data_IF_696125607025
#
_entry.id   IF_696125607025
#
_cell.length_a   1.000
_cell.length_b   1.000
_cell.length_c   1.000
_cell.angle_alpha   90.00
_cell.angle_beta   90.00
_cell.angle_gamma   90.00
#
_symmetry.space_group_name_H-M   'P 1'
#
loop_
_entity.id
_entity.type
_entity.pdbx_description
1 polymer ?
#
# COMPACT_ATOMS: atom_id res chain seq x y z
N UNK A 1 16.76 -13.93 5.11
CA UNK A 1 15.66 -13.25 5.96
C UNK A 1 14.28 -12.99 5.15
N UNK A 2 13.37 -12.68 5.46
CA UNK A 2 11.95 -13.13 4.92
C UNK A 2 11.74 -11.28 4.15
N UNK A 3 11.05 -11.24 3.20
CA UNK A 3 10.91 -9.96 2.64
C UNK A 3 9.87 -9.12 3.88
N UNK A 4 9.71 -7.54 3.62
CA UNK A 4 8.84 -6.76 4.61
C UNK A 4 7.89 -6.14 3.70
N UNK A 5 6.63 -6.19 3.90
CA UNK A 5 5.82 -5.93 3.16
C UNK A 5 4.81 -5.04 4.05
N UNK A 6 4.93 -3.32 3.03
CA UNK A 6 3.70 -2.45 3.51
C UNK A 6 2.76 -2.10 2.44
N UNK A 7 1.33 -2.76 3.59
CA UNK A 7 0.55 -2.99 3.21
C UNK A 7 -0.48 -1.23 3.59
N UNK A 8 -1.31 -1.19 3.29
CA UNK A 8 -2.63 0.14 4.01
C UNK A 8 -3.00 1.23 2.43
N UNK A 9 -3.78 2.11 2.74
CA UNK A 9 -4.24 2.68 1.48
C UNK A 9 -3.71 3.61 1.32
N UNK A 10 -3.77 4.37 0.71
CA UNK A 10 -3.01 5.61 -0.18
C UNK A 10 -3.26 6.45 0.61
N UNK A 11 -2.33 7.26 0.73
CA UNK A 11 -1.77 8.61 2.04
C UNK A 11 -1.74 7.87 3.40
N UNK A 12 -1.31 6.69 4.04
CA UNK A 12 -1.30 6.28 4.98
C UNK A 12 0.17 6.46 5.12
N UNK A 13 1.23 6.62 4.38
CA UNK A 13 2.55 6.68 4.49
C UNK A 13 3.52 6.14 4.45
N UNK A 14 2.65 5.10 3.59
CA UNK A 14 4.06 3.89 3.29
C UNK A 14 5.13 3.94 2.34
N UNK A 15 5.61 4.77 1.15
CA UNK A 15 6.42 5.22 0.77
C UNK A 15 7.78 5.66 1.27
N UNK A 16 6.64 7.19 2.21
CA UNK A 16 7.73 7.46 2.88
C UNK A 16 8.54 6.58 4.18
N UNK A 17 7.64 5.99 4.51
CA UNK A 17 8.45 4.92 5.77
C UNK A 17 9.11 3.98 5.13
N UNK A 18 8.85 3.41 4.09
CA UNK A 18 9.75 2.24 3.34
C UNK A 18 10.98 2.94 2.64
N UNK A 19 11.51 4.03 2.56
CA UNK A 19 12.65 4.54 1.87
C UNK A 19 12.89 4.76 3.20
N UNK A 20 12.91 5.56 4.66
CA UNK A 20 13.77 5.55 6.03
C UNK A 20 14.13 4.24 6.39
N UNK A 21 13.13 3.63 6.01
CA UNK A 21 13.52 1.60 6.54
C UNK A 21 14.44 1.38 5.87
N UNK A 22 14.55 1.68 4.35
CA UNK A 22 15.80 1.56 3.69
C UNK A 22 16.72 1.64 4.22
N UNK A 23 16.92 2.97 4.23
CA UNK A 23 18.49 4.25 4.61
C UNK A 23 18.86 3.52 6.06
N UNK A 24 18.06 2.76 7.25
CA UNK A 24 18.15 2.17 8.53
C UNK A 24 18.46 0.68 8.29
N UNK A 25 17.95 0.31 7.40
CA UNK A 25 18.36 -1.04 7.05
C UNK A 25 19.45 -1.57 5.81
N UNK A 26 20.13 -0.73 5.07
CA UNK A 26 20.44 -0.94 3.47
C UNK A 26 19.94 -2.14 3.31
N UNK A 27 18.36 -2.06 3.41
CA UNK A 27 18.09 -3.27 2.46
C UNK A 27 17.17 -2.43 0.81
N UNK A 28 16.92 -2.95 -0.34
CA UNK A 28 16.46 -2.83 -1.38
C UNK A 28 14.88 -2.45 -1.33
N UNK A 29 14.27 -1.60 -1.74
CA UNK A 29 13.17 -1.22 -1.93
C UNK A 29 12.38 -1.29 -3.09
N UNK A 30 10.93 -2.09 -3.03
CA UNK A 30 10.75 -2.09 -4.81
C UNK A 30 9.07 -1.47 -4.05
N UNK A 31 9.28 -0.03 -5.00
CA UNK A 31 7.32 0.77 -4.67
C UNK A 31 6.51 -0.33 -5.88
N UNK A 32 5.83 -0.81 -5.55
CA UNK A 32 4.80 -1.58 -6.87
C UNK A 32 3.89 -0.60 -8.00
N UNK A 33 3.77 0.29 -7.05
CA UNK A 33 2.95 1.27 -8.10
C UNK A 33 4.11 1.57 -8.87
N UNK A 34 4.87 1.91 -8.97
CA UNK A 34 6.04 2.80 -9.53
C UNK A 34 6.59 1.30 -11.14
N UNK A 35 6.80 0.68 -10.50
CA UNK A 35 6.96 -0.82 -11.37
C UNK A 35 5.84 -0.83 -12.51
N UNK A 36 4.45 -0.88 -11.88
CA UNK A 36 3.11 -1.42 -12.64
C UNK A 36 3.29 -0.08 -13.40
N UNK A 37 3.68 1.32 -13.46
CA UNK A 37 3.56 2.14 -14.00
C UNK A 37 4.37 1.88 -15.54
N UNK A 38 5.85 1.68 -15.62
CA UNK A 38 6.80 1.33 -16.10
C UNK A 38 6.25 0.05 -17.03
N UNK A 39 5.67 -0.90 -16.79
CA UNK A 39 4.67 -1.58 -17.31
C UNK A 39 3.78 -1.87 -18.28
N UNK A 40 2.72 -0.67 -17.90
CA UNK A 40 1.36 -0.07 -17.62
C UNK A 40 0.93 0.80 -18.32
N UNK A 41 2.07 1.90 -18.31
CA UNK A 41 1.93 3.37 -18.14
C UNK A 41 1.02 3.97 -17.30
N UNK A 42 0.39 4.85 -17.47
CA UNK A 42 -0.38 5.59 -16.49
C UNK A 42 -1.70 4.57 -15.57
N UNK A 43 -2.08 4.26 -14.45
CA UNK A 43 -2.40 3.43 -14.02
C UNK A 43 -4.16 3.79 -14.35
N UNK A 44 -4.07 5.46 -14.54
CA UNK A 44 -5.38 5.88 -14.56
C UNK A 44 -6.33 5.35 -16.13
N UNK A 45 -5.19 5.89 -17.12
CA UNK A 45 -5.34 5.55 -18.46
C UNK A 45 -5.35 3.96 -18.92
N UNK A 46 -4.56 2.91 -18.17
CA UNK A 46 -4.57 1.70 -18.08
C UNK A 46 -6.29 0.86 -18.05
N UNK A 47 -6.77 1.36 -16.62
CA UNK A 47 -8.33 0.81 -16.01
C UNK A 47 -9.14 1.46 -16.94
N UNK A 48 -9.29 3.18 -17.82
CA UNK A 48 -10.11 3.79 -18.54
C UNK A 48 -10.15 2.67 -19.56
N UNK A 49 -9.45 1.66 -20.25
CA UNK A 49 -9.25 0.81 -21.11
C UNK A 49 -9.34 -0.45 -20.77
N UNK A 50 -9.17 -1.36 -19.92
CA UNK A 50 -9.08 -2.83 -19.80
C UNK A 50 -9.62 -2.93 -18.32
N UNK A 51 -9.98 -1.74 -17.51
CA UNK A 51 -10.75 -2.30 -16.29
C UNK A 51 -9.69 -2.19 -15.14
N UNK A 52 -10.61 -2.43 -13.96
CA UNK A 52 -9.90 -2.62 -12.80
C UNK A 52 -9.17 -4.18 -12.27
N UNK A 53 -10.36 -5.36 -12.86
CA UNK A 53 -9.67 -6.36 -12.92
C UNK A 53 -8.48 -6.80 -13.62
N UNK A 54 -8.47 -6.38 -14.94
CA UNK A 54 -6.95 -6.76 -15.88
C UNK A 54 -5.68 -5.61 -14.83
N UNK A 55 -6.02 -4.79 -14.71
CA UNK A 55 -5.33 -3.90 -13.62
C UNK A 55 -4.82 -4.83 -12.17
N UNK A 56 -5.66 -5.21 -11.35
CA UNK A 56 -5.32 -6.48 -10.98
C UNK A 56 -4.36 -7.79 -10.58
N UNK A 57 -5.08 -7.95 -12.33
CA UNK A 57 -3.81 -9.42 -12.59
C UNK A 57 -2.18 -8.65 -12.77
N UNK A 58 -2.14 -7.64 -13.89
CA UNK A 58 -0.65 -7.03 -13.75
C UNK A 58 -0.23 -6.86 -12.24
N UNK A 59 -0.88 -6.22 -11.27
CA UNK A 59 -0.30 -5.89 -9.82
C UNK A 59 -0.27 -7.39 -9.35
N UNK A 60 -0.75 -8.90 -9.43
CA UNK A 60 -0.35 -9.99 -9.17
C UNK A 60 0.46 -10.72 -9.25
N UNK A 61 0.30 -10.32 -11.11
CA UNK A 61 1.76 -11.27 -12.00
C UNK A 61 3.27 -10.39 -10.99
N UNK A 62 3.22 -9.17 -10.62
CA UNK A 62 4.11 -8.40 -10.37
C UNK A 62 4.30 -9.20 -8.81
N UNK A 63 3.71 -8.92 -7.97
CA UNK A 63 3.56 -9.66 -6.71
C UNK A 63 4.48 -10.65 -6.38
N UNK A 64 3.88 -12.10 -7.76
CA UNK A 64 4.47 -13.41 -7.84
C UNK A 64 5.96 -13.24 -8.35
N UNK A 65 6.23 -12.08 -9.22
CA UNK A 65 8.00 -12.31 -9.03
C UNK A 65 8.41 -11.49 -8.37
N UNK A 66 8.40 -10.69 -7.73
CA UNK A 66 8.82 -9.42 -6.96
C UNK A 66 9.08 -10.61 -5.57
N UNK A 67 8.07 -11.24 -4.91
CA UNK A 67 7.79 -12.23 -3.62
C UNK A 67 9.09 -13.00 -3.51
N UNK A 68 9.74 -13.33 -4.90
CA UNK A 68 10.68 -14.33 -5.44
C UNK A 68 11.45 -14.04 -4.42
N UNK A 69 11.82 -12.89 -4.22
CA UNK A 69 12.86 -12.16 -3.62
C UNK A 69 13.18 -12.07 -2.44
N UNK A 70 14.35 -12.15 -1.74
CA UNK A 70 14.24 -12.70 -0.21
C UNK A 70 15.35 -11.13 0.24
N UNK A 71 14.70 -10.79 1.42
CA UNK A 71 15.19 -9.68 2.19
C UNK A 71 15.26 -8.00 1.66
N UNK A 72 14.56 -7.74 0.72
CA UNK A 72 13.47 -6.44 0.31
C UNK A 72 12.32 -5.99 1.04
N UNK A 73 12.33 -4.56 1.13
CA UNK A 73 11.14 -3.72 1.52
C UNK A 73 10.25 -3.70 0.12
N UNK A 74 8.88 -4.36 0.40
CA UNK A 74 8.04 -3.51 -1.13
C UNK A 74 7.01 -2.93 -0.41
N UNK A 75 6.70 -1.89 -0.82
CA UNK A 75 5.71 -0.67 -0.36
C UNK A 75 4.77 -1.25 -1.84
N UNK A 76 3.76 -1.72 -1.11
CA UNK A 76 2.59 -2.16 -1.91
C UNK A 76 1.61 -1.28 -2.41
N UNK A 77 0.18 -1.68 -3.48
CA UNK A 77 -0.81 -0.45 -3.92
C UNK A 77 -1.10 -0.98 -3.01
N UNK A 78 -2.60 -0.03 -2.64
CA UNK A 78 -3.20 0.09 -1.27
C UNK A 78 -4.82 -1.04 -1.92
N UNK A 79 -4.08 -1.37 -3.04
CA UNK A 79 -5.52 -2.90 -3.68
C UNK A 79 -5.08 -4.20 -4.16
N UNK A 80 -3.67 -3.94 -2.89
CA UNK A 80 -3.07 -5.86 -3.79
C UNK A 80 -3.45 -6.33 -2.58
N UNK A 81 -4.25 -6.38 -1.43
CA UNK A 81 -4.95 -7.28 -0.56
C UNK A 81 -6.87 -7.64 -1.20
N UNK A 82 -6.53 -7.14 -2.62
CA UNK A 82 -8.36 -7.90 -3.08
C UNK A 82 -8.14 -9.04 -3.67
N UNK A 83 -7.36 -9.64 -3.92
CA UNK A 83 -7.32 -10.76 -4.28
C UNK A 83 -6.70 -12.24 -3.01
N UNK A 84 -7.40 -13.11 -3.23
CA UNK A 84 -6.56 -13.88 -1.84
C UNK A 84 -5.53 -14.42 -2.39
N UNK A 85 -4.96 -15.35 -3.03
CA UNK A 85 -4.08 -15.15 -4.31
C UNK A 85 -2.70 -14.57 -3.39
N UNK A 86 -2.62 -12.94 -3.43
CA UNK A 86 -1.76 -12.03 -3.28
C UNK A 86 -1.69 -12.28 -1.87
N UNK A 87 -2.74 -12.18 -0.77
CA UNK A 87 -2.51 -12.36 0.53
C UNK A 87 -2.02 -13.32 0.99
N UNK A 88 -2.11 -14.68 0.71
CA UNK A 88 -1.52 -15.69 0.76
C UNK A 88 -0.29 -15.91 0.52
N UNK A 89 0.35 -14.99 -0.63
CA UNK A 89 1.62 -15.13 -1.33
C UNK A 89 2.17 -14.06 0.06
N UNK A 90 1.82 -12.51 0.24
CA UNK A 90 2.33 -11.98 0.77
C UNK A 90 2.68 -12.62 1.98
N UNK A 91 1.17 -13.38 3.00
CA UNK A 91 1.68 -14.27 4.00
C UNK A 91 2.74 -15.24 4.43
N UNK A 92 3.02 -15.87 2.97
CA UNK A 92 3.84 -16.70 2.99
C UNK A 92 5.58 -16.60 2.98
N UNK A 93 5.87 -15.26 2.19
CA UNK A 93 7.00 -14.93 1.80
C UNK A 93 7.81 -13.95 2.53
N UNK A 94 6.95 -13.21 3.68
CA UNK A 94 7.31 -12.08 4.33
C UNK A 94 6.79 -11.78 5.64
N UNK A 95 6.86 -10.61 6.06
CA UNK A 95 6.49 -10.27 7.50
C UNK A 95 5.84 -8.46 6.72
N UNK A 96 4.04 -8.86 7.16
CA UNK A 96 3.48 -7.74 6.74
C UNK A 96 2.90 -6.31 7.82
N UNK A 97 3.31 -5.44 7.16
CA UNK A 97 2.87 -4.38 8.27
C UNK A 97 2.05 -3.17 7.57
N UNK A 98 0.60 -3.05 8.45
CA UNK A 98 -0.43 -2.22 7.84
C UNK A 98 -0.49 -0.90 8.32
N UNK A 99 -0.57 -0.57 7.27
CA UNK A 99 -0.41 1.51 8.35
C UNK A 99 -1.52 1.64 8.15
N UNK A 100 -2.35 2.40 8.69
CA UNK A 100 -3.51 2.62 9.41
C UNK A 100 -4.21 4.03 9.39
N UNK A 101 -4.64 4.75 8.87
CA UNK A 101 -5.45 5.95 9.42
C UNK A 101 -7.14 5.70 9.31
N UNK A 102 -7.75 7.03 10.06
CA UNK A 102 -8.83 7.21 9.79
C UNK A 102 -9.35 8.02 8.13
N UNK A 103 -10.59 7.53 7.72
CA UNK A 103 -10.73 8.30 6.24
C UNK A 103 -10.55 10.02 6.73
N UNK A 104 -10.95 10.53 7.40
CA UNK A 104 -10.74 12.11 7.84
C UNK A 104 -9.26 12.28 7.50
N UNK A 105 -8.12 11.51 8.25
CA UNK A 105 -6.98 11.54 7.73
C UNK A 105 -5.84 11.31 6.09
N UNK A 106 -6.73 10.36 6.03
CA UNK A 106 -6.51 10.23 4.54
C UNK A 106 -7.00 11.36 3.47
N UNK A 107 -8.05 11.49 3.94
CA UNK A 107 -8.74 12.77 3.01
C UNK A 107 -7.82 14.13 3.16
N UNK A 108 -7.42 14.39 4.45
CA UNK A 108 -7.18 15.70 4.26
C UNK A 108 -5.50 15.21 3.80
N UNK A 109 -4.52 14.08 4.23
CA UNK A 109 -3.52 13.88 3.44
C UNK A 109 -3.52 14.17 2.07
N UNK A 110 -4.83 13.68 1.63
CA UNK A 110 -4.89 13.48 0.00
C UNK A 110 -4.82 15.09 -0.59
N UNK A 111 -5.59 15.75 0.06
CA UNK A 111 -5.72 17.69 -0.46
C UNK A 111 -4.25 18.08 -0.18
N UNK A 112 -3.66 17.85 0.64
CA UNK A 112 -2.33 18.95 0.52
C UNK A 112 -1.31 17.88 -0.22
N UNK A 113 -1.33 17.31 -0.73
CA UNK A 113 -0.63 16.13 -1.48
C UNK A 113 -0.45 16.45 -3.17
N UNK A 114 0.03 17.97 -3.75
CA UNK A 114 -0.12 18.14 -5.06
C UNK A 114 0.21 17.59 -5.73
N UNK A 115 0.58 16.57 -6.06
CA UNK A 115 1.10 15.77 -6.42
C UNK A 115 -0.17 14.14 -7.15
N UNK A 116 -1.12 14.14 -6.45
CA UNK A 116 -2.05 13.42 -6.32
C UNK A 116 -3.05 14.23 -7.02
N UNK A 117 -3.27 14.03 -8.11
CA UNK A 117 -4.52 14.38 -9.38
C UNK A 117 -5.22 13.21 -8.77
N UNK A 118 -7.06 13.80 -8.23
CA UNK A 118 -7.94 12.78 -8.03
C UNK A 118 -8.73 13.17 -8.74
N UNK A 119 -9.30 12.76 -10.31
CA UNK A 119 -10.97 12.63 -10.41
C UNK A 119 -11.78 12.29 -9.65
N UNK A 120 -12.91 13.11 -9.06
CA UNK A 120 -13.74 12.88 -8.25
C UNK A 120 -14.42 11.44 -8.71
N UNK A 121 -14.89 10.41 -8.01
CA UNK A 121 -15.80 9.28 -8.76
C UNK A 121 -16.95 9.50 -8.73
N UNK A 122 -17.35 10.52 -7.78
CA UNK A 122 -18.80 10.98 -7.89
C UNK A 122 -18.88 12.49 -7.85
N UNK A 123 -20.06 12.54 -8.52
CA UNK A 123 -20.84 14.44 -8.15
C UNK A 123 -21.41 14.28 -6.91
N UNK A 124 -21.31 13.17 -6.31
CA UNK A 124 -22.95 12.90 -5.27
C UNK A 124 -22.18 13.10 -3.68
N UNK A 125 -20.95 11.95 -3.62
CA UNK A 125 -20.85 12.04 -2.38
C UNK A 125 -19.88 12.90 -2.16
N UNK A 126 -19.20 13.23 -0.90
CA UNK A 126 -17.98 13.50 -0.25
C UNK A 126 -17.03 13.00 -0.40
N UNK A 127 -15.49 13.05 -0.65
CA UNK A 127 -14.43 12.54 -0.30
C UNK A 127 -14.48 11.65 0.30
N UNK A 128 -14.38 11.93 1.85
CA UNK A 128 -14.50 11.23 2.87
C UNK A 128 -15.45 9.99 2.68
N UNK A 129 -16.93 10.10 2.35
CA UNK A 129 -17.41 8.49 2.49
C UNK A 129 -17.20 8.16 1.33
N UNK A 130 -16.82 8.34 0.12
CA UNK A 130 -16.09 7.74 -1.05
C UNK A 130 -14.87 6.54 0.42
N UNK A 131 -14.10 7.19 0.63
CA UNK A 131 -12.82 6.51 1.19
C UNK A 131 -13.33 5.81 2.19
N UNK A 132 -14.21 6.19 2.83
CA UNK A 132 -14.88 4.94 4.40
C UNK A 132 -15.37 4.20 3.40
N UNK A 133 -16.04 4.17 2.34
CA UNK A 133 -16.80 2.97 1.84
C UNK A 133 -15.84 1.81 1.02
N UNK A 134 -14.40 2.55 0.75
CA UNK A 134 -13.56 1.58 -0.03
C UNK A 134 -13.17 0.67 1.94
N UNK A 135 -12.49 1.86 2.64
CA UNK A 135 -11.99 0.87 3.75
C UNK A 135 -12.91 -0.10 3.93
N UNK A 136 -14.50 0.34 4.27
CA UNK A 136 -15.00 -0.60 4.99
C UNK A 136 -14.65 -2.21 4.40
N UNK A 137 -14.73 -2.14 2.84
CA UNK A 137 -14.38 -3.50 2.14
C UNK A 137 -13.20 -3.68 2.15
N UNK A 138 -11.83 -3.41 2.68
CA UNK A 138 -10.80 -3.34 2.48
C UNK A 138 -9.59 -3.89 3.91
N UNK A 139 -10.59 -3.24 5.08
CA UNK A 139 -10.30 -3.35 6.08
C UNK A 139 -10.24 -4.82 6.88
N UNK A 140 -11.40 -5.70 6.47
CA UNK A 140 -10.79 -7.26 6.78
C UNK A 140 -9.77 -8.13 6.29
N UNK A 141 -9.31 -7.57 5.26
CA UNK A 141 -8.43 -8.12 4.00
C UNK A 141 -7.49 -7.41 4.51
N UNK A 142 -7.22 -6.54 4.62
CA UNK A 142 -5.93 -5.89 5.49
C UNK A 142 -5.45 -6.68 6.80
N UNK A 143 -6.57 -6.80 7.85
CA UNK A 143 -6.31 -7.39 9.36
C UNK A 143 -5.50 -9.33 8.57
N UNK A 144 -6.28 -9.71 7.80
CA UNK A 144 -6.86 -11.29 7.26
C UNK A 144 -4.85 -11.53 6.84
N UNK A 145 -4.31 -10.02 6.35
CA UNK A 145 -2.58 -9.81 5.59
C UNK A 145 -1.86 -9.60 6.40
N UNK A 146 -2.36 -8.50 7.71
CA UNK A 146 -1.00 -7.66 8.19
C UNK A 146 -0.61 -9.01 9.36
N UNK A 147 0.73 -9.23 9.87
CA UNK A 147 1.29 -9.46 10.99
C UNK A 147 1.16 -8.27 11.86
N UNK A 148 1.35 -7.16 11.89
CA UNK A 148 1.44 -5.98 12.79
C UNK A 148 0.48 -4.80 12.02
N UNK A 149 -0.25 -3.88 12.96
CA UNK A 149 -1.11 -3.01 12.46
C UNK A 149 -0.10 -1.58 13.14
N UNK A 150 -0.06 -0.97 12.51
CA UNK A 150 0.81 0.52 13.02
C UNK A 150 -0.33 1.39 12.47
N UNK A 151 -0.51 2.24 13.82
CA UNK A 151 -1.34 3.49 13.08
C UNK A 151 -0.61 4.83 12.93
N UNK A 152 -1.07 5.63 11.96
CA UNK A 152 0.12 6.24 11.55
C UNK A 152 -0.46 8.17 12.25
N UNK A 153 -2.11 7.75 12.40
CA UNK A 153 -2.10 9.18 13.11
C UNK A 153 -1.71 9.78 14.25
N UNK A 154 -1.49 11.38 14.06
CA UNK A 154 -0.82 12.02 15.05
C UNK A 154 0.89 11.51 15.38
N UNK A 155 1.83 10.85 14.54
CA UNK A 155 2.67 10.27 14.67
C UNK A 155 3.62 10.59 13.64
N UNK A 156 5.21 11.33 14.35
CA UNK A 156 5.77 11.81 12.96
C UNK A 156 6.48 10.41 12.39
N UNK A 157 6.80 10.37 11.04
CA UNK A 157 6.93 9.08 9.90
C UNK A 157 8.52 8.80 10.93
N UNK A 158 9.31 9.26 11.83
CA UNK A 158 10.26 9.06 12.72
C UNK A 158 9.83 8.02 13.64
N UNK A 159 9.10 8.05 14.41
CA UNK A 159 7.97 7.91 15.25
C UNK A 159 7.47 6.11 14.48
N UNK A 160 6.94 6.01 13.54
CA UNK A 160 5.95 4.85 12.94
C UNK A 160 7.34 3.83 12.25
N UNK A 161 8.28 4.52 12.06
CA UNK A 161 9.13 4.10 11.52
C UNK A 161 10.14 3.37 12.58
N UNK A 162 10.10 3.71 13.52
CA UNK A 162 11.14 3.38 15.23
C UNK A 162 9.83 1.83 15.54
N UNK A 163 8.62 2.26 15.74
CA UNK A 163 7.86 1.25 15.90
C UNK A 163 8.18 0.34 15.29
N UNK A 164 8.35 0.45 13.73
CA UNK A 164 7.98 -0.79 12.59
C UNK A 164 9.29 -1.63 12.95
N UNK A 165 10.36 -0.80 13.44
CA UNK A 165 11.80 -1.28 13.55
C UNK A 165 12.20 -1.74 15.03
N UNK A 166 11.09 -1.96 15.72
CA UNK A 166 11.07 -2.76 17.15
C UNK A 166 10.57 -3.75 17.08
N UNK A 167 9.58 -4.01 16.13
CA UNK A 167 8.41 -5.27 15.75
C UNK A 167 9.65 -5.93 14.79
N UNK A 168 10.65 -5.80 14.12
CA UNK A 168 11.45 -6.46 13.27
C UNK A 168 12.36 -6.93 13.90
N UNK A 169 12.65 -6.96 15.11
CA UNK A 169 13.85 -7.52 16.29
C UNK A 169 13.34 -9.15 16.24
#
# INVERSE_FOLDING_TARGET
MKNIYLIGYRATGKSTVSNIIKEKLGKEVIHMDDELIKKIGEIGKFVSINGWDAFRDEESKLLKEISKKNNIIIDCGGGIIVRDKNIELIKKTGICFWLKASASTIAKRLKSDKKIIRPSLTQTKSTIDEIKEVLNKRIPLYEKTSNYQIDTENKSIGKITDEIMELLK
#
